data_IF_636672631635
#
_entry.id   IF_636672631635
#
_cell.length_a   1.000
_cell.length_b   1.000
_cell.length_c   1.000
_cell.angle_alpha   90.00
_cell.angle_beta   90.00
_cell.angle_gamma   90.00
#
_symmetry.space_group_name_H-M   'P 1'
#
loop_
_entity.id
_entity.type
_entity.pdbx_description
1 polymer ?
#
# COMPACT_ATOMS: atom_id res chain seq x y z
N UNK A 1 -61.48 3.39 29.37
CA UNK A 1 -60.55 3.89 29.94
C UNK A 1 -59.81 3.42 30.61
N UNK A 2 -58.43 2.73 30.09
CA UNK A 2 -57.22 2.00 30.58
C UNK A 2 -55.81 1.60 28.88
N UNK A 3 -54.88 2.55 29.63
CA UNK A 3 -53.46 2.28 29.14
C UNK A 3 -53.49 1.56 27.86
N UNK A 4 -51.83 1.97 26.89
CA UNK A 4 -51.38 1.58 26.43
C UNK A 4 -50.13 2.83 25.84
N UNK A 5 -49.63 3.60 26.46
CA UNK A 5 -48.36 3.50 26.67
C UNK A 5 -47.41 3.25 25.67
N UNK A 6 -46.57 3.97 24.78
CA UNK A 6 -45.61 3.79 24.32
C UNK A 6 -44.35 2.72 24.25
N UNK A 7 -44.15 2.75 22.72
CA UNK A 7 -42.88 1.85 22.70
C UNK A 7 -42.05 3.14 21.38
N UNK A 8 -41.67 3.93 22.08
CA UNK A 8 -40.42 4.67 21.13
C UNK A 8 -39.09 3.87 21.61
N UNK A 9 -38.36 3.85 20.84
CA UNK A 9 -36.42 3.79 21.67
C UNK A 9 -35.94 2.88 21.98
N UNK A 10 -35.75 1.40 21.16
CA UNK A 10 -34.56 0.94 20.84
C UNK A 10 -33.65 0.69 19.70
N UNK A 11 -33.43 1.75 18.93
CA UNK A 11 -32.22 2.03 18.56
C UNK A 11 -30.76 1.63 19.38
N UNK A 12 -30.81 0.32 18.89
CA UNK A 12 -29.10 -0.29 19.75
C UNK A 12 -28.12 0.51 18.92
N UNK A 13 -27.48 1.09 19.89
CA UNK A 13 -26.12 1.20 19.64
C UNK A 13 -24.92 0.35 19.07
N UNK A 14 -25.10 -0.24 17.68
CA UNK A 14 -24.20 -0.73 17.26
C UNK A 14 -22.73 0.70 16.99
N UNK A 15 -21.77 0.69 17.90
CA UNK A 15 -20.86 1.69 17.93
C UNK A 15 -20.01 0.99 16.58
N UNK A 16 -19.49 1.53 15.27
CA UNK A 16 -19.01 1.30 14.67
C UNK A 16 -17.47 0.08 15.19
N UNK A 17 -17.22 -1.10 15.35
CA UNK A 17 -16.18 -1.15 15.58
C UNK A 17 -15.15 -0.90 14.56
N UNK A 18 -13.82 -0.61 15.09
CA UNK A 18 -13.16 0.32 14.16
C UNK A 18 -12.43 -0.69 13.03
N UNK A 19 -13.33 -0.79 12.09
CA UNK A 19 -12.31 -1.77 10.95
C UNK A 19 -11.02 -1.64 11.50
N UNK A 20 -10.18 -2.48 11.23
CA UNK A 20 -9.11 -3.16 11.83
C UNK A 20 -7.69 -2.46 10.51
N UNK A 21 -7.57 -1.48 10.42
CA UNK A 21 -7.04 -0.83 8.95
C UNK A 21 -5.60 -1.35 9.83
N UNK A 22 -4.48 -0.96 9.35
CA UNK A 22 -3.18 -1.72 9.12
C UNK A 22 -3.11 -0.09 10.43
N UNK A 23 -2.67 -1.21 11.67
CA UNK A 23 -1.55 -0.34 12.80
C UNK A 23 -0.30 -0.65 12.59
N UNK A 24 0.47 0.30 11.59
CA UNK A 24 1.74 0.38 11.30
C UNK A 24 1.96 1.41 12.85
N UNK A 25 4.07 0.61 12.89
CA UNK A 25 4.25 1.24 14.12
C UNK A 25 4.54 2.66 13.72
N UNK A 26 4.37 3.52 15.12
CA UNK A 26 4.98 5.03 15.17
C UNK A 26 6.46 5.52 14.68
N UNK A 27 6.48 6.25 13.10
CA UNK A 27 7.26 6.23 12.45
C UNK A 27 7.63 5.61 11.59
N UNK A 28 6.43 4.69 10.98
CA UNK A 28 6.40 4.20 9.59
C UNK A 28 6.53 5.19 8.55
N UNK A 29 6.90 4.83 7.22
CA UNK A 29 7.04 5.49 6.22
C UNK A 29 7.04 4.54 5.19
N UNK A 30 5.96 4.50 4.56
CA UNK A 30 5.94 3.95 3.03
C UNK A 30 7.28 4.05 2.06
N UNK A 31 7.94 2.85 2.08
CA UNK A 31 9.60 2.75 1.06
C UNK A 31 8.81 3.39 -0.07
N UNK A 32 10.33 4.37 -0.52
CA UNK A 32 10.08 5.42 -2.09
C UNK A 32 9.96 3.66 -3.06
N UNK A 33 10.00 4.56 -4.43
CA UNK A 33 9.96 3.52 -4.98
C UNK A 33 11.66 2.94 -5.18
N UNK A 34 12.46 3.43 -5.09
CA UNK A 34 14.04 3.20 -4.95
C UNK A 34 14.61 2.32 -3.81
N UNK A 35 13.77 2.46 -2.99
CA UNK A 35 13.84 1.55 -1.32
C UNK A 35 13.47 0.69 -1.50
N UNK A 36 12.17 0.50 -2.25
CA UNK A 36 11.19 -0.96 -2.45
C UNK A 36 11.96 -1.52 -3.64
N UNK A 37 12.73 -1.10 -4.45
CA UNK A 37 13.37 -1.65 -5.17
C UNK A 37 14.97 -2.79 -4.31
N UNK A 38 15.58 -1.74 -3.61
CA UNK A 38 16.67 -1.93 -2.80
C UNK A 38 16.49 -3.15 -1.66
N UNK A 39 15.28 -3.38 -1.06
CA UNK A 39 14.95 -3.96 -0.18
C UNK A 39 14.28 -5.33 -0.71
N UNK A 40 13.73 -5.57 -2.08
CA UNK A 40 12.56 -6.53 -2.21
C UNK A 40 14.03 -7.48 -2.76
N UNK A 41 13.94 -9.23 -2.13
CA UNK A 41 14.71 -10.07 -2.57
C UNK A 41 14.54 -10.71 -4.18
N UNK A 42 12.77 -10.20 -4.64
CA UNK A 42 12.77 -10.82 -5.87
C UNK A 42 11.86 -9.79 -6.54
N UNK A 43 12.73 -9.20 -8.09
CA UNK A 43 11.25 -8.38 -8.41
C UNK A 43 10.96 -9.32 -9.58
N UNK A 44 9.81 -9.83 -9.58
CA UNK A 44 8.99 -10.31 -10.51
C UNK A 44 7.94 -10.13 -11.80
N UNK A 45 8.38 -9.41 -13.00
CA UNK A 45 7.25 -9.55 -14.37
C UNK A 45 6.28 -10.69 -14.08
N UNK A 46 5.29 -11.03 -13.83
CA UNK A 46 4.17 -12.60 -14.32
C UNK A 46 2.76 -12.34 -14.41
N UNK A 47 2.29 -12.94 -14.80
CA UNK A 47 1.14 -13.39 -15.33
C UNK A 47 0.14 -13.97 -14.30
N UNK A 48 -1.20 -13.46 -13.78
CA UNK A 48 -1.86 -14.39 -12.73
C UNK A 48 -3.05 -15.30 -13.27
N UNK A 49 -2.75 -16.56 -13.30
CA UNK A 49 -3.10 -17.33 -13.92
C UNK A 49 -4.07 -18.33 -13.03
N UNK A 50 -4.60 -18.24 -11.93
CA UNK A 50 -5.06 -19.23 -11.19
C UNK A 50 -5.29 -18.43 -9.34
N UNK A 51 -6.47 -18.75 -8.87
CA UNK A 51 -6.24 -18.54 -7.63
C UNK A 51 -6.68 -20.03 -6.75
N UNK A 52 -6.21 -20.26 -6.08
CA UNK A 52 -6.90 -21.50 -5.05
C UNK A 52 -7.61 -20.45 -3.61
N UNK A 53 -8.83 -21.28 -2.89
CA UNK A 53 -9.27 -20.84 -1.82
C UNK A 53 -8.26 -21.31 -1.20
N UNK A 54 -8.51 -20.70 0.01
CA UNK A 54 -6.93 -20.84 1.30
C UNK A 54 -7.43 -22.46 1.60
N UNK A 55 -6.05 -23.26 1.83
CA UNK A 55 -6.11 -24.78 2.38
C UNK A 55 -7.07 -24.75 3.58
N UNK A 56 -7.72 -25.50 4.38
CA UNK A 56 -8.18 -25.28 5.80
C UNK A 56 -7.32 -25.51 6.55
N UNK A 57 -5.49 -25.11 7.03
CA UNK A 57 -4.82 -24.79 7.89
C UNK A 57 -4.14 -23.44 7.39
N UNK A 58 -4.65 -22.59 6.26
CA UNK A 58 -4.29 -21.25 6.24
C UNK A 58 -5.15 -20.36 6.05
N UNK A 59 -5.20 -18.82 6.45
CA UNK A 59 -6.10 -18.28 6.58
C UNK A 59 -6.45 -17.07 5.50
N UNK A 60 -5.73 -17.28 4.32
CA UNK A 60 -5.82 -16.68 3.28
C UNK A 60 -5.37 -17.01 2.00
N UNK A 61 -6.52 -16.84 1.11
CA UNK A 61 -6.37 -17.44 -0.21
C UNK A 61 -5.24 -16.88 -1.23
N UNK A 62 -4.96 -17.89 -1.93
CA UNK A 62 -3.70 -17.51 -2.78
C UNK A 62 -4.38 -17.36 -4.37
N UNK A 63 -3.11 -16.74 -4.98
CA UNK A 63 -3.22 -16.70 -6.22
C UNK A 63 -1.61 -17.82 -6.44
N UNK A 64 -2.10 -18.25 -8.00
CA UNK A 64 -0.90 -19.14 -8.98
C UNK A 64 -0.26 -18.09 -9.94
N UNK A 65 1.09 -17.50 -10.05
CA UNK A 65 1.77 -16.83 -10.44
C UNK A 65 2.65 -17.53 -11.71
N UNK A 66 2.85 -17.43 -13.00
CA UNK A 66 3.51 -17.61 -14.00
C UNK A 66 4.43 -16.63 -14.25
N UNK A 67 5.98 -16.82 -14.06
CA UNK A 67 6.96 -16.23 -14.17
C UNK A 67 6.72 -15.50 -15.81
N UNK A 68 6.92 -14.66 -16.13
CA UNK A 68 7.89 -13.83 -17.54
C UNK A 68 8.99 -13.40 -17.22
N UNK A 69 9.43 -12.32 -16.36
CA UNK A 69 10.86 -11.78 -16.31
C UNK A 69 11.20 -11.72 -14.39
N UNK A 70 12.58 -12.21 -14.19
CA UNK A 70 12.72 -11.56 -13.06
C UNK A 70 13.91 -10.20 -13.23
N UNK A 71 13.26 -9.29 -12.97
CA UNK A 71 14.47 -7.74 -13.03
C UNK A 71 15.20 -8.03 -12.01
N UNK A 72 15.25 -9.21 -10.44
CA UNK A 72 16.07 -8.75 -9.61
C UNK A 72 15.83 -9.83 -9.11
N UNK A 73 16.93 -10.78 -8.55
CA UNK A 73 16.65 -11.98 -7.90
C UNK A 73 16.64 -12.95 -8.97
N UNK A 74 16.58 -14.15 -8.36
CA UNK A 74 16.06 -15.45 -8.89
C UNK A 74 15.48 -15.78 -9.77
N UNK A 75 15.08 -16.08 -11.06
CA UNK A 75 13.91 -16.56 -11.95
C UNK A 75 12.96 -17.57 -11.55
N UNK A 76 12.05 -17.86 -10.57
CA UNK A 76 11.63 -19.08 -10.39
C UNK A 76 11.57 -19.87 -11.60
N UNK A 77 11.27 -21.30 -11.06
CA UNK A 77 11.21 -22.41 -12.12
C UNK A 77 10.10 -22.99 -13.07
N UNK A 78 9.04 -22.22 -12.37
CA UNK A 78 7.59 -22.52 -12.51
C UNK A 78 6.98 -21.49 -11.48
N UNK A 79 5.43 -21.36 -11.61
CA UNK A 79 4.42 -20.74 -10.76
C UNK A 79 4.46 -20.70 -9.53
N UNK A 80 4.65 -19.76 -8.90
CA UNK A 80 4.65 -19.31 -7.62
C UNK A 80 3.43 -19.02 -6.91
N UNK A 81 2.81 -19.43 -5.50
CA UNK A 81 1.73 -19.02 -4.95
C UNK A 81 1.86 -17.71 -3.96
N UNK A 82 1.79 -16.96 -4.40
CA UNK A 82 1.54 -15.32 -3.34
C UNK A 82 -0.09 -15.22 -3.07
N UNK A 83 -0.22 -14.41 -1.55
CA UNK A 83 -1.16 -14.57 -0.94
C UNK A 83 -2.18 -13.59 -1.99
N UNK A 84 -3.35 -13.44 -2.16
CA UNK A 84 -4.29 -12.67 -2.79
C UNK A 84 -5.34 -13.42 -2.99
N UNK A 85 -6.51 -12.80 -4.28
CA UNK A 85 -7.49 -13.45 -4.67
C UNK A 85 -7.94 -12.95 -5.76
N UNK A 86 -8.29 -14.16 -6.49
CA UNK A 86 -8.93 -13.77 -8.05
C UNK A 86 -10.61 -12.90 -8.25
N UNK A 87 -10.35 -11.64 -8.49
CA UNK A 87 -10.91 -10.63 -8.88
C UNK A 87 -11.99 -11.61 -9.27
N UNK A 88 -13.10 -11.36 -8.81
CA UNK A 88 -14.52 -11.97 -9.41
C UNK A 88 -15.50 -10.96 -9.59
N UNK A 89 -14.98 -10.30 -9.87
CA UNK A 89 -16.61 -8.44 -10.60
C UNK A 89 -15.94 -7.38 -10.76
N UNK A 90 -17.05 -6.45 -11.05
CA UNK A 90 -16.63 -4.99 -11.40
C UNK A 90 -15.54 -4.21 -10.25
N UNK A 91 -15.06 -4.67 -9.24
CA UNK A 91 -14.24 -4.29 -8.43
C UNK A 91 -13.25 -4.49 -8.65
N UNK A 92 -12.27 -4.86 -9.94
CA UNK A 92 -10.78 -4.71 -10.05
C UNK A 92 -10.95 -3.17 -11.06
N UNK A 93 -10.24 -2.75 -10.45
CA UNK A 93 -9.40 -0.98 -10.48
C UNK A 93 -7.94 -2.04 -11.26
N UNK A 94 -7.49 -1.27 -12.50
CA UNK A 94 -6.25 -1.42 -12.56
C UNK A 94 -5.78 -0.37 -12.45
N UNK A 95 -3.87 -0.72 -11.73
CA UNK A 95 -2.90 0.54 -11.55
C UNK A 95 -3.34 1.63 -12.50
N UNK A 96 -2.75 2.55 -12.46
CA UNK A 96 -2.92 3.66 -13.16
C UNK A 96 -1.25 3.63 -13.54
N UNK A 97 -1.33 3.51 -15.51
CA UNK A 97 0.29 3.70 -15.75
C UNK A 97 0.81 4.62 -15.47
N UNK A 98 0.68 5.89 -15.01
CA UNK A 98 1.00 7.58 -15.04
C UNK A 98 0.85 7.47 -13.37
N UNK A 99 0.31 7.36 -12.77
CA UNK A 99 1.03 6.77 -11.14
C UNK A 99 2.39 6.57 -11.14
N UNK A 100 3.15 6.83 -10.22
CA UNK A 100 4.55 6.86 -10.22
C UNK A 100 4.54 6.69 -8.45
N UNK A 101 3.86 7.48 -7.73
CA UNK A 101 3.86 7.89 -6.12
C UNK A 101 3.34 7.56 -5.25
N UNK A 102 1.60 6.99 -5.77
CA UNK A 102 0.79 6.92 -4.58
C UNK A 102 0.39 4.83 -4.86
N UNK A 103 0.43 4.33 -3.50
CA UNK A 103 0.19 2.55 -3.65
C UNK A 103 -1.35 2.57 -4.78
N UNK A 104 -1.07 1.30 -5.12
CA UNK A 104 -2.77 0.64 -6.06
C UNK A 104 -4.12 1.27 -5.04
N UNK A 105 -4.73 1.61 -5.44
CA UNK A 105 -6.16 2.21 -4.91
C UNK A 105 -6.49 1.19 -3.66
N UNK A 106 -6.92 0.04 -4.07
CA UNK A 106 -7.07 -0.70 -3.39
C UNK A 106 -6.04 -1.41 -1.86
N UNK A 107 -5.29 -0.61 -1.76
CA UNK A 107 -4.52 -0.38 -0.47
C UNK A 107 -5.13 0.34 0.70
N UNK A 108 -5.81 1.09 0.06
CA UNK A 108 -6.51 1.99 0.44
C UNK A 108 -7.80 1.57 0.81
N UNK A 109 -8.41 0.30 0.31
CA UNK A 109 -9.75 -0.42 0.52
C UNK A 109 -9.96 -1.08 1.78
N UNK A 110 -9.07 -1.14 3.05
CA UNK A 110 -8.39 -1.84 4.25
C UNK A 110 -8.07 -3.21 4.32
N UNK A 111 -7.25 -3.57 3.24
CA UNK A 111 -6.18 -4.44 3.39
C UNK A 111 -4.84 -3.74 3.39
N UNK A 112 -4.56 -2.41 3.01
CA UNK A 112 -3.67 -1.73 3.09
C UNK A 112 -2.09 -2.15 2.46
N UNK A 113 -2.48 -3.37 1.63
CA UNK A 113 -1.98 -3.72 0.50
C UNK A 113 -2.49 -4.43 -0.66
N UNK A 114 -2.36 -4.11 -2.10
CA UNK A 114 -3.11 -4.67 -2.99
C UNK A 114 -3.08 -6.18 -3.17
N UNK A 115 -4.45 -6.88 -2.82
CA UNK A 115 -5.22 -8.14 -2.86
C UNK A 115 -5.81 -9.23 -3.59
N UNK A 116 -6.36 -8.30 -4.49
CA UNK A 116 -7.25 -8.60 -5.63
C UNK A 116 -6.58 -8.29 -7.37
N UNK A 117 -6.43 -9.58 -7.94
CA UNK A 117 -6.23 -9.39 -9.09
C UNK A 117 -7.09 -10.52 -10.17
N UNK A 118 -7.32 -9.75 -11.40
CA UNK A 118 -7.85 -10.54 -12.21
C UNK A 118 -7.03 -11.36 -12.78
N UNK A 119 -7.62 -12.49 -13.14
CA UNK A 119 -7.10 -13.42 -13.78
C UNK A 119 -6.53 -12.73 -14.86
N UNK A 120 -5.57 -13.05 -15.74
CA UNK A 120 -4.77 -12.75 -16.97
C UNK A 120 -3.97 -11.61 -16.66
N UNK A 121 -4.24 -10.88 -15.72
CA UNK A 121 -3.24 -9.94 -15.68
C UNK A 121 -1.88 -9.86 -15.48
N UNK A 122 -1.12 -9.13 -16.16
CA UNK A 122 0.42 -8.91 -16.09
C UNK A 122 0.65 -7.61 -14.98
N UNK A 123 1.51 -8.13 -13.95
CA UNK A 123 1.98 -7.65 -12.68
C UNK A 123 3.38 -7.75 -12.62
N UNK A 124 3.98 -6.53 -12.03
CA UNK A 124 5.48 -6.59 -11.32
C UNK A 124 4.71 -6.99 -10.09
N UNK A 125 5.78 -7.88 -9.31
CA UNK A 125 5.44 -8.05 -8.11
C UNK A 125 6.90 -7.54 -7.40
N UNK A 126 6.94 -7.29 -6.20
CA UNK A 126 8.02 -7.03 -5.05
C UNK A 126 8.08 -7.98 -4.05
N UNK A 127 8.65 -8.55 -4.20
CA UNK A 127 8.41 -9.59 -3.42
C UNK A 127 9.90 -10.14 -2.08
N UNK A 128 9.65 -10.55 -1.18
CA UNK A 128 10.56 -10.63 0.50
C UNK A 128 10.25 -12.09 0.11
N UNK A 129 11.39 -12.77 0.81
CA UNK A 129 11.65 -14.32 1.35
C UNK A 129 10.87 -14.52 2.81
N UNK A 130 10.15 -14.97 2.71
CA UNK A 130 9.67 -15.35 4.39
C UNK A 130 8.92 -16.75 5.03
N UNK A 131 9.14 -17.20 5.77
CA UNK A 131 9.00 -18.66 6.44
C UNK A 131 8.77 -19.44 4.91
N UNK A 132 9.88 -19.64 4.10
CA UNK A 132 10.43 -20.51 3.06
C UNK A 132 8.95 -20.21 1.63
N UNK A 133 8.07 -19.07 1.86
CA UNK A 133 7.38 -18.62 0.84
C UNK A 133 7.95 -17.51 0.30
N UNK A 134 7.19 -16.94 -0.90
CA UNK A 134 7.12 -15.18 -1.29
C UNK A 134 6.02 -14.61 -0.56
N UNK A 135 6.28 -13.49 -0.20
CA UNK A 135 5.33 -12.37 0.57
C UNK A 135 5.98 -10.92 -0.44
N UNK A 136 4.62 -10.78 -0.22
CA UNK A 136 4.40 -8.74 -0.65
C UNK A 136 5.74 -8.20 0.18
N UNK A 137 6.68 -7.32 -0.60
CA UNK A 137 8.13 -6.58 0.01
C UNK A 137 7.12 -5.38 0.61
N UNK A 138 8.09 -4.08 1.31
CA UNK A 138 7.38 -3.17 1.71
C UNK A 138 7.10 -2.63 2.38
N UNK A 139 6.10 -3.38 2.65
CA UNK A 139 4.79 -3.44 4.15
C UNK A 139 3.66 -2.38 3.19
N UNK A 140 2.79 -2.36 4.14
CA UNK A 140 1.58 -0.97 4.31
C UNK A 140 1.58 -0.14 3.11
N UNK A 141 1.08 0.13 2.10
CA UNK A 141 0.91 1.30 1.39
C UNK A 141 2.00 1.26 0.76
N UNK A 142 2.91 0.27 0.24
CA UNK A 142 3.99 0.14 -0.91
C UNK A 142 3.16 -0.25 -2.20
N UNK A 143 3.77 0.24 -3.24
CA UNK A 143 3.44 -0.47 -4.64
C UNK A 143 3.67 -2.13 -4.83
N UNK A 144 3.83 -2.75 -3.81
CA UNK A 144 4.40 -4.11 -3.88
C UNK A 144 3.59 -4.71 -4.99
N UNK A 145 2.65 -4.36 -6.15
CA UNK A 145 2.38 -4.95 -7.00
C UNK A 145 1.25 -4.30 -7.99
N UNK A 146 1.82 -3.62 -9.41
CA UNK A 146 0.98 -2.98 -10.33
C UNK A 146 0.91 -3.37 -11.53
N UNK A 147 -0.23 -3.61 -12.20
CA UNK A 147 -0.05 -3.95 -13.67
C UNK A 147 1.01 -3.13 -14.58
N UNK A 148 1.16 -4.29 -15.52
CA UNK A 148 2.10 -3.61 -16.57
C UNK A 148 1.57 -4.10 -17.65
N UNK A 149 0.77 -3.37 -18.54
CA UNK A 149 -0.34 -3.38 -19.54
C UNK A 149 1.22 -3.97 -20.75
N UNK A 150 2.47 -3.39 -21.11
CA UNK A 150 3.22 -3.51 -22.29
C UNK A 150 4.23 -3.08 -21.63
N UNK A 151 5.38 -4.15 -22.08
CA UNK A 151 7.18 -3.75 -21.99
C UNK A 151 7.49 -2.62 -21.70
N UNK A 152 7.00 -1.47 -22.41
CA UNK A 152 7.46 0.15 -22.20
C UNK A 152 6.67 0.80 -21.40
N UNK A 153 5.31 0.24 -20.26
CA UNK A 153 5.37 1.24 -19.60
C UNK A 153 5.99 1.74 -18.41
N UNK A 154 5.67 2.66 -18.29
CA UNK A 154 6.29 3.50 -17.32
C UNK A 154 6.90 3.49 -16.01
N UNK A 155 6.33 2.87 -15.47
CA UNK A 155 6.40 1.31 -14.07
C UNK A 155 7.47 0.82 -14.36
N UNK A 156 7.32 -0.56 -15.63
CA UNK A 156 8.27 -1.13 -15.42
C UNK A 156 9.86 -0.64 -16.39
N UNK A 157 9.71 0.68 -17.04
CA UNK A 157 10.92 1.46 -17.15
C UNK A 157 11.65 1.85 -16.16
N UNK A 158 10.95 2.40 -14.74
CA UNK A 158 11.34 3.16 -14.14
C UNK A 158 12.02 2.29 -12.72
N UNK A 159 11.20 1.11 -12.95
CA UNK A 159 11.67 -0.32 -12.03
C UNK A 159 13.31 -0.67 -12.72
N UNK A 160 13.80 -1.37 -14.04
CA UNK A 160 14.23 -1.54 -14.27
C UNK A 160 15.65 -0.40 -14.37
N UNK A 161 15.34 1.07 -14.04
CA UNK A 161 16.67 1.94 -13.97
C UNK A 161 16.96 1.83 -12.81
N UNK A 162 15.88 1.81 -11.78
CA UNK A 162 16.08 1.67 -10.62
C UNK A 162 17.41 0.34 -10.12
N UNK A 163 16.90 -0.86 -10.73
CA UNK A 163 17.44 -2.29 -10.56
C UNK A 163 18.98 -1.83 -10.35
N UNK A 164 19.19 -1.14 -11.99
CA UNK A 164 20.57 -0.91 -12.32
C UNK A 164 21.35 -0.03 -11.31
N UNK A 165 20.60 1.53 -11.06
CA UNK A 165 21.84 2.22 -9.62
C UNK A 165 21.27 1.59 -8.41
N UNK A 166 20.53 0.29 -8.03
CA UNK A 166 20.79 -0.63 -6.93
C UNK A 166 22.25 -1.11 -7.16
N UNK A 167 22.28 -2.01 -7.73
CA UNK A 167 23.82 -2.21 -8.35
C UNK A 167 24.92 -1.88 -8.54
N UNK A 168 24.62 -0.53 -8.36
CA UNK A 168 26.12 0.32 -8.64
C UNK A 168 26.51 1.09 -7.24
N UNK A 169 27.79 0.90 -6.65
CA UNK A 169 28.13 1.31 -5.54
C UNK A 169 27.50 2.36 -4.80
N UNK A 170 27.57 2.42 -3.46
CA UNK A 170 26.24 3.98 -2.81
C UNK A 170 27.14 5.07 -3.12
N UNK A 171 28.07 5.23 -2.91
CA UNK A 171 28.85 6.68 -3.84
C UNK A 171 28.45 7.21 -5.16
N UNK A 172 28.08 6.22 -6.04
CA UNK A 172 28.14 6.57 -7.30
C UNK A 172 26.75 6.84 -7.45
N UNK A 173 25.48 5.97 -6.64
CA UNK A 173 24.28 6.44 -6.96
C UNK A 173 23.51 7.63 -6.81
N UNK A 174 23.79 8.73 -6.47
CA UNK A 174 23.28 9.78 -6.51
C UNK A 174 23.79 10.41 -7.57
N UNK A 175 24.78 10.24 -7.97
CA UNK A 175 24.98 11.05 -9.30
C UNK A 175 24.69 10.45 -10.84
N UNK A 176 24.56 9.17 -10.85
CA UNK A 176 23.17 8.41 -11.66
C UNK A 176 22.17 8.49 -11.79
N UNK A 177 21.65 8.98 -11.00
CA UNK A 177 20.05 9.46 -10.22
C UNK A 177 19.85 10.78 -11.42
N UNK A 178 20.78 11.58 -10.25
CA UNK A 178 20.75 13.13 -10.92
C UNK A 178 21.16 13.37 -12.58
N UNK A 179 22.32 12.81 -13.17
CA UNK A 179 22.44 12.33 -14.46
C UNK A 179 21.03 11.90 -15.00
N UNK A 180 20.83 10.96 -15.00
CA UNK A 180 19.44 10.55 -15.41
C UNK A 180 18.14 11.71 -15.50
N UNK A 181 18.08 12.18 -14.54
CA UNK A 181 17.19 13.25 -13.56
C UNK A 181 17.18 14.39 -14.92
N UNK A 182 18.30 14.97 -15.37
CA UNK A 182 18.87 15.93 -15.98
C UNK A 182 18.57 15.29 -17.42
N UNK A 183 19.04 14.48 -18.15
CA UNK A 183 18.45 13.36 -19.58
C UNK A 183 16.91 13.88 -19.63
N UNK A 184 16.20 13.21 -18.56
CA UNK A 184 14.69 13.26 -19.11
C UNK A 184 14.50 14.33 -18.56
N UNK A 185 14.44 15.45 -18.22
CA UNK A 185 14.23 17.25 -18.33
C UNK A 185 14.63 17.69 -19.33
N UNK A 186 15.56 17.08 -19.81
CA UNK A 186 16.15 17.81 -21.33
C UNK A 186 15.11 17.23 -22.36
N UNK A 187 14.00 16.30 -21.87
CA UNK A 187 12.99 15.76 -23.35
C UNK A 187 11.46 16.84 -23.00
N UNK A 188 11.64 18.28 -22.79
CA UNK A 188 10.63 19.10 -21.97
C UNK A 188 9.50 18.57 -22.17
N UNK A 189 8.73 18.42 -23.67
CA UNK A 189 7.74 18.00 -24.20
C UNK A 189 6.70 16.89 -23.53
N UNK A 190 8.41 15.62 -23.62
CA UNK A 190 7.25 14.52 -22.89
C UNK A 190 6.94 14.00 -21.52
N UNK A 191 5.75 13.88 -21.37
CA UNK A 191 4.97 13.67 -19.84
C UNK A 191 5.14 12.80 -19.38
N UNK A 192 5.93 11.71 -20.03
CA UNK A 192 6.63 10.34 -19.37
C UNK A 192 7.57 11.17 -18.62
N UNK A 193 8.46 11.51 -19.49
CA UNK A 193 9.86 11.73 -19.35
C UNK A 193 9.74 12.82 -18.12
N UNK A 194 8.68 13.30 -17.89
CA UNK A 194 8.78 14.73 -16.76
C UNK A 194 8.38 13.70 -15.64
N UNK A 195 7.46 12.69 -15.44
CA UNK A 195 6.79 12.30 -14.59
C UNK A 195 7.93 11.77 -14.02
N UNK A 196 8.86 10.88 -14.96
CA UNK A 196 10.03 9.89 -14.13
C UNK A 196 11.29 10.53 -13.62
N UNK A 197 11.38 11.87 -14.12
CA UNK A 197 12.48 13.22 -13.89
C UNK A 197 11.80 13.69 -12.14
N UNK A 198 10.51 13.75 -12.16
CA UNK A 198 9.72 14.20 -10.71
C UNK A 198 10.00 13.15 -9.83
N UNK A 199 9.40 12.01 -10.56
CA UNK A 199 10.24 10.37 -9.13
C UNK A 199 11.50 10.67 -8.58
N UNK A 200 12.31 10.64 -9.60
CA UNK A 200 13.79 10.83 -9.40
C UNK A 200 13.74 11.72 -8.06
N UNK A 201 13.26 13.03 -8.65
CA UNK A 201 14.03 13.89 -7.36
C UNK A 201 13.07 13.86 -6.33
N UNK A 202 12.34 12.45 -6.04
CA UNK A 202 11.43 12.43 -4.94
C UNK A 202 12.77 11.23 -4.21
N UNK A 203 13.03 10.29 -4.69
CA UNK A 203 14.53 9.30 -4.50
C UNK A 203 15.66 10.23 -3.64
N UNK A 204 16.22 11.28 -4.55
CA UNK A 204 17.01 12.35 -4.37
C UNK A 204 16.80 13.05 -3.00
N UNK A 205 15.61 13.31 -2.97
CA UNK A 205 14.78 13.87 -1.55
C UNK A 205 15.32 13.00 -0.45
N UNK A 206 15.20 11.72 -0.54
CA UNK A 206 15.57 10.95 0.91
C UNK A 206 14.38 10.12 0.79
N UNK A 207 14.12 9.58 2.22
CA UNK A 207 13.16 8.78 2.81
C UNK A 207 11.96 10.00 2.64
N UNK A 208 10.57 8.98 2.64
CA UNK A 208 9.04 9.39 2.63
C UNK A 208 8.97 9.89 4.10
N UNK A 209 8.07 10.29 4.34
CA UNK A 209 7.73 11.23 5.81
C UNK A 209 7.29 10.24 6.16
N UNK A 210 7.07 10.21 7.74
CA UNK A 210 6.07 9.25 8.72
C UNK A 210 4.96 9.82 8.02
N UNK A 211 4.25 8.17 7.56
CA UNK A 211 2.77 8.02 7.21
C UNK A 211 1.71 8.36 8.57
N UNK A 212 1.96 8.82 9.43
CA UNK A 212 1.27 9.47 10.47
C UNK A 212 2.95 10.25 11.13
N UNK A 213 2.05 11.45 11.81
CA UNK A 213 2.69 12.45 12.27
C UNK A 213 3.01 11.92 14.25
N UNK A 214 3.72 12.48 14.54
CA UNK A 214 3.77 12.34 16.12
C UNK A 214 2.27 12.47 16.50
N UNK A 215 1.72 11.69 17.44
CA UNK A 215 0.55 11.69 18.31
C UNK A 215 0.83 12.63 19.23
N UNK A 216 -0.08 13.41 19.65
CA UNK A 216 -0.05 14.49 20.78
C UNK A 216 -0.04 13.52 21.77
N UNK A 217 1.14 14.50 22.91
CA UNK A 217 1.30 13.52 24.43
C UNK A 217 -0.14 13.51 24.69
N UNK A 218 -0.15 12.75 25.49
CA UNK A 218 -1.44 11.84 26.25
C UNK A 218 -1.65 12.85 27.10
N UNK A 219 -3.42 13.24 27.78
CA UNK A 219 -3.37 14.26 28.62
C UNK A 219 -3.16 13.77 30.01
N UNK A 220 -2.47 15.33 30.51
CA UNK A 220 -2.41 14.45 31.82
C UNK A 220 -2.90 14.18 32.92
N UNK A 221 -3.00 13.11 33.38
CA UNK A 221 -4.10 12.70 34.02
C UNK A 221 -4.77 13.56 35.29
N UNK A 222 -3.56 14.52 35.38
CA UNK A 222 -4.41 15.47 36.01
C UNK A 222 -5.95 16.10 35.68
N UNK A 223 -5.37 16.77 33.98
CA UNK A 223 -6.35 17.41 33.12
C UNK A 223 -7.81 16.69 32.63
N UNK A 224 -7.52 15.28 33.15
CA UNK A 224 -8.86 14.57 33.04
C UNK A 224 -9.98 14.50 34.23
N UNK A 225 -9.49 14.44 35.63
CA UNK A 225 -10.74 14.85 36.45
C UNK A 225 -10.93 16.29 36.64
N UNK A 226 -10.92 17.63 35.51
CA UNK A 226 -11.35 18.22 35.72
C UNK A 226 -12.54 18.53 34.83
N UNK A 227 -12.79 17.59 33.79
CA UNK A 227 -13.92 17.72 33.06
C UNK A 227 -15.13 17.20 33.20
N UNK A 228 -15.54 16.47 34.38
CA UNK A 228 -16.13 15.48 34.82
C UNK A 228 -16.98 16.39 36.27
N UNK A 229 -16.56 17.69 36.54
CA UNK A 229 -17.23 17.97 37.35
C UNK A 229 -17.69 18.82 37.49
N UNK A 230 -18.54 19.70 35.87
CA UNK A 230 -19.28 20.99 36.10
C UNK A 230 -20.32 20.77 35.21
N UNK A 231 -20.96 18.77 34.73
CA UNK A 231 -22.05 18.52 34.52
C UNK A 231 -23.41 18.23 35.51
N UNK A 232 -23.23 18.81 36.70
CA UNK A 232 -24.68 18.84 37.62
C UNK A 232 -24.99 20.11 38.09
N UNK A 233 -25.30 21.09 38.03
CA UNK A 233 -26.84 21.64 38.48
C UNK A 233 -27.11 22.85 37.52
N UNK A 234 -28.23 22.73 36.71
CA UNK A 234 -28.96 23.46 36.80
C UNK A 234 -30.57 22.84 36.06
N UNK A 235 -31.30 22.39 36.90
CA UNK A 235 -32.33 22.07 36.55
C UNK A 235 -32.90 21.39 37.52
N UNK A 236 -33.97 22.22 38.16
CA UNK A 236 -34.99 22.02 39.03
C UNK A 236 -35.57 23.75 38.58
N UNK A 237 -36.72 23.89 38.01
CA UNK A 237 -37.76 24.51 37.65
C UNK A 237 -39.06 23.86 38.51
N UNK A 238 -39.70 25.07 38.68
CA UNK A 238 -41.45 25.04 38.66
C UNK A 238 -41.85 25.17 39.95
N UNK A 239 -43.03 25.35 40.26
CA UNK A 239 -43.92 26.01 39.48
C UNK A 239 -44.72 27.19 40.42
N UNK A 240 -45.36 28.81 40.10
CA UNK A 240 -45.97 29.16 39.69
C UNK A 240 -46.45 30.84 39.53
#
# INVERSE_FOLDING_TARGET
MRRLFAIIGLTLLAAPLPALGCSVAPGYRVPTNLELVESADLILLGTVTAGDPAPESSREPTIAVEPVEALKGVMPPGPIALDGVIATGAETLPSNPYELEEAHPQSFAGACIRYLFPRGSRVLFFLDRQDGGWRAAGGPFSRWAEDVLTDDAPWLRLVRFYVDIAELPEAERAAALAGRREELAALGDDPVAQLVAADIDRQLAGPNPPLRGELPPAPDPADAESAEETDIESEDGEPS
#
